data_IF_102454196418
#
_entry.id   IF_102454196418
#
_cell.length_a   1.000
_cell.length_b   1.000
_cell.length_c   1.000
_cell.angle_alpha   90.00
_cell.angle_beta   90.00
_cell.angle_gamma   90.00
#
_symmetry.space_group_name_H-M   'P 1'
#
loop_
_entity.id
_entity.type
_entity.pdbx_description
1 polymer ?
#
# COMPACT_ATOMS: atom_id res chain seq x y z
N UNK A 1 -1.33 12.85 -36.26
CA UNK A 1 -1.60 12.95 -34.48
C UNK A 1 -1.82 12.09 -34.13
N UNK A 2 -0.77 11.13 -33.89
CA UNK A 2 -0.81 9.62 -33.73
C UNK A 2 -1.82 9.32 -32.06
N UNK A 3 -3.21 8.91 -32.53
CA UNK A 3 -3.56 8.49 -31.30
C UNK A 3 -3.51 7.05 -30.36
N UNK A 4 -2.96 7.96 -28.85
CA UNK A 4 -2.38 6.82 -28.43
C UNK A 4 -3.46 6.27 -27.90
N UNK A 5 -3.41 4.94 -27.64
CA UNK A 5 -4.99 3.85 -27.83
C UNK A 5 -5.59 4.17 -25.98
N UNK A 6 -6.73 4.17 -26.29
CA UNK A 6 -7.32 4.79 -24.81
C UNK A 6 -7.41 4.35 -23.71
N UNK A 7 -6.71 2.75 -23.67
CA UNK A 7 -6.27 2.08 -22.80
C UNK A 7 -5.28 2.04 -21.71
N UNK A 8 -4.21 3.01 -22.82
CA UNK A 8 -2.85 2.87 -22.36
C UNK A 8 -3.05 4.60 -20.89
N UNK A 9 -3.55 5.70 -21.61
CA UNK A 9 -3.92 6.48 -20.34
C UNK A 9 -4.57 6.39 -19.58
N UNK A 10 -5.63 5.52 -19.34
CA UNK A 10 -6.57 4.98 -18.70
C UNK A 10 -5.61 3.89 -17.01
N UNK A 11 -4.86 3.17 -17.86
CA UNK A 11 -4.37 2.32 -16.97
C UNK A 11 -2.98 3.30 -16.46
N UNK A 12 -2.58 4.30 -16.86
CA UNK A 12 -1.33 4.76 -16.24
C UNK A 12 -1.80 6.31 -15.47
N UNK A 13 -2.98 6.28 -15.89
CA UNK A 13 -4.30 7.26 -14.69
C UNK A 13 -4.08 6.57 -13.49
N UNK A 14 -4.63 5.44 -13.33
CA UNK A 14 -5.03 4.60 -12.38
C UNK A 14 -3.90 4.20 -11.77
N UNK A 15 -2.89 3.39 -12.11
CA UNK A 15 -1.78 3.46 -11.53
C UNK A 15 -0.95 4.71 -10.84
N UNK A 16 -0.92 5.57 -11.43
CA UNK A 16 -0.34 6.81 -10.73
C UNK A 16 -1.41 7.25 -9.48
N UNK A 17 -2.84 7.11 -9.96
CA UNK A 17 -3.68 7.18 -8.88
C UNK A 17 -3.43 6.51 -7.60
N UNK A 18 -3.57 5.39 -7.78
CA UNK A 18 -3.58 4.20 -6.92
C UNK A 18 -1.96 4.05 -5.71
N UNK A 19 -1.54 4.43 -6.49
CA UNK A 19 0.42 4.43 -6.19
C UNK A 19 0.17 6.16 -4.94
N UNK A 20 -0.09 7.06 -5.38
CA UNK A 20 -0.30 8.41 -4.48
C UNK A 20 -1.51 8.16 -3.44
N UNK A 21 -2.50 7.52 -3.77
CA UNK A 21 -3.00 7.16 -2.64
C UNK A 21 -2.57 6.18 -1.61
N UNK A 22 -2.15 5.15 -1.93
CA UNK A 22 -1.26 4.18 -1.05
C UNK A 22 -0.36 4.88 -0.27
N UNK A 23 0.54 5.98 -0.81
CA UNK A 23 1.69 6.77 -0.86
C UNK A 23 1.02 7.62 0.79
N UNK A 24 -0.04 8.35 0.28
CA UNK A 24 -0.72 8.98 1.10
C UNK A 24 -1.14 8.14 2.62
N UNK A 25 -1.65 7.10 2.31
CA UNK A 25 -2.42 5.93 3.32
C UNK A 25 -1.20 5.84 4.17
N UNK A 26 0.44 5.05 4.02
CA UNK A 26 0.92 4.77 4.88
C UNK A 26 1.82 6.41 5.34
N UNK A 27 1.53 7.23 4.63
CA UNK A 27 2.41 8.80 5.17
C UNK A 27 1.04 8.99 6.51
N UNK A 28 -0.05 8.91 6.19
CA UNK A 28 -1.20 9.27 7.19
C UNK A 28 -0.84 7.95 8.72
N UNK A 29 -0.69 6.49 7.97
CA UNK A 29 -0.28 5.35 9.21
C UNK A 29 0.95 5.97 9.94
N UNK A 30 1.88 6.61 9.46
CA UNK A 30 3.14 6.89 10.05
C UNK A 30 3.55 8.07 10.82
N UNK A 31 2.82 9.38 10.16
CA UNK A 31 2.61 10.56 10.80
C UNK A 31 2.06 10.67 12.12
N UNK A 32 1.49 10.32 12.69
CA UNK A 32 1.14 10.36 13.99
C UNK A 32 2.35 10.18 14.98
N UNK A 33 2.87 9.27 14.26
CA UNK A 33 4.39 8.24 15.39
C UNK A 33 5.42 9.91 15.66
N UNK A 34 5.32 10.53 14.21
CA UNK A 34 6.48 11.95 13.93
C UNK A 34 5.77 12.99 14.99
N UNK A 35 4.44 13.36 15.09
CA UNK A 35 3.81 14.40 15.13
C UNK A 35 3.42 14.80 16.64
N UNK A 36 3.24 13.43 17.19
CA UNK A 36 2.48 13.24 18.75
C UNK A 36 3.57 11.97 19.49
N UNK A 37 4.33 12.73 20.69
CA UNK A 37 5.21 11.67 21.43
C UNK A 37 4.21 10.81 22.26
N UNK A 38 3.48 11.22 22.69
CA UNK A 38 2.40 10.57 23.55
C UNK A 38 1.69 8.92 22.71
N UNK A 39 1.42 9.37 21.24
CA UNK A 39 1.32 8.11 20.90
C UNK A 39 2.58 6.83 19.94
N UNK A 40 3.80 7.45 19.62
CA UNK A 40 5.17 6.81 20.00
C UNK A 40 4.80 5.93 21.15
N UNK A 41 4.59 6.92 22.73
CA UNK A 41 5.13 6.24 24.35
C UNK A 41 3.99 4.81 24.29
N UNK A 42 2.51 5.38 23.56
CA UNK A 42 1.80 3.99 23.94
C UNK A 42 2.27 3.06 22.94
N UNK A 43 2.40 3.43 21.66
CA UNK A 43 3.36 2.08 20.89
C UNK A 43 4.40 1.54 21.30
N UNK A 44 5.11 1.83 21.99
CA UNK A 44 6.07 1.21 23.11
C UNK A 44 5.56 0.18 24.22
N UNK A 45 4.39 0.68 24.60
CA UNK A 45 3.77 -0.16 25.78
C UNK A 45 2.38 -1.12 25.78
N UNK A 46 2.20 -0.98 23.95
CA UNK A 46 1.14 -1.71 23.56
C UNK A 46 1.90 -3.20 22.71
N UNK A 47 1.95 -3.86 23.30
CA UNK A 47 2.15 -5.37 23.33
C UNK A 47 1.09 -5.86 22.79
N UNK A 48 0.80 -5.89 21.42
CA UNK A 48 -0.33 -6.53 20.23
C UNK A 48 0.26 -8.10 20.41
N UNK A 49 0.10 -8.93 21.43
CA UNK A 49 0.17 -10.69 21.38
C UNK A 49 -0.66 -11.15 19.58
N UNK A 50 0.62 -11.19 18.95
CA UNK A 50 -0.34 -11.25 17.69
C UNK A 50 0.62 -13.35 17.89
N UNK A 51 -0.55 -13.69 17.89
CA UNK A 51 -0.85 -15.36 18.21
C UNK A 51 -0.02 -16.07 16.84
N UNK A 52 0.00 -15.55 15.96
CA UNK A 52 -0.10 -16.22 14.12
C UNK A 52 0.44 -15.30 13.58
N UNK A 53 2.16 -14.95 13.94
CA UNK A 53 3.35 -14.40 13.28
C UNK A 53 2.99 -14.51 11.29
N UNK A 54 2.59 -16.24 10.81
CA UNK A 54 2.37 -15.76 9.55
C UNK A 54 1.40 -14.78 8.66
N UNK A 55 0.64 -14.45 9.72
CA UNK A 55 -0.66 -13.41 8.74
C UNK A 55 0.34 -11.91 8.18
N UNK A 56 1.68 -12.11 8.49
CA UNK A 56 2.34 -10.97 8.18
C UNK A 56 3.12 -11.46 7.08
N UNK A 57 3.37 -12.31 6.60
CA UNK A 57 4.00 -13.30 5.14
C UNK A 57 3.27 -12.75 4.38
N UNK A 58 2.18 -12.44 4.06
CA UNK A 58 1.46 -12.54 2.72
C UNK A 58 1.49 -11.13 2.57
N UNK A 59 1.44 -9.99 3.54
CA UNK A 59 1.44 -8.22 3.10
C UNK A 59 2.55 -8.30 2.42
N UNK A 60 3.88 -9.07 3.48
CA UNK A 60 4.96 -8.93 3.31
C UNK A 60 5.73 -8.65 2.06
N UNK A 61 5.27 -10.05 1.33
CA UNK A 61 5.06 -10.89 -0.15
C UNK A 61 4.29 -9.19 -1.20
N UNK A 62 3.52 -9.36 -0.39
CA UNK A 62 2.22 -8.76 -1.51
C UNK A 62 3.28 -6.71 -1.76
N UNK A 63 3.29 -6.69 -0.81
CA UNK A 63 4.41 -4.84 -0.37
C UNK A 63 5.87 -5.29 -0.98
N UNK A 64 6.63 -6.38 -0.96
CA UNK A 64 7.99 -6.54 -1.67
C UNK A 64 7.47 -6.57 -3.59
N UNK A 65 6.40 -7.35 -3.63
CA UNK A 65 5.72 -7.39 -5.06
C UNK A 65 5.76 -5.86 -5.49
N UNK A 66 5.09 -5.13 -4.99
CA UNK A 66 4.72 -3.65 -4.91
C UNK A 66 5.54 -3.00 -5.30
N UNK A 67 7.15 -3.17 -4.77
CA UNK A 67 8.42 -2.52 -4.51
C UNK A 67 8.79 -2.85 -6.01
N UNK A 68 8.79 -3.95 -6.41
CA UNK A 68 9.58 -4.38 -7.80
C UNK A 68 8.59 -3.80 -8.65
N UNK A 69 7.18 -4.00 -8.92
CA UNK A 69 6.24 -3.21 -9.64
C UNK A 69 6.63 -2.10 -9.95
N UNK A 70 7.10 -1.15 -8.74
CA UNK A 70 6.78 0.42 -8.70
C UNK A 70 8.51 0.51 -9.46
N UNK A 71 9.37 -0.07 -9.29
CA UNK A 71 10.48 0.08 -9.86
C UNK A 71 10.52 -0.48 -11.17
N UNK A 72 10.31 -1.19 -11.47
CA UNK A 72 10.03 -1.82 -13.45
C UNK A 72 9.21 -0.64 -13.68
N UNK A 73 7.86 -0.55 -13.61
CA UNK A 73 7.38 0.54 -13.66
C UNK A 73 7.47 1.95 -13.94
N UNK A 74 8.06 2.37 -13.17
CA UNK A 74 9.05 3.78 -13.07
C UNK A 74 9.90 3.41 -14.30
N UNK A 75 10.91 2.40 -14.25
CA UNK A 75 12.36 2.61 -15.12
C UNK A 75 11.19 2.82 -16.78
N UNK A 76 9.76 1.49 -16.89
CA UNK A 76 9.02 1.44 -18.27
C UNK A 76 8.39 2.70 -18.27
N UNK A 77 8.61 4.25 -17.81
CA UNK A 77 8.06 4.92 -18.07
C UNK A 77 6.10 5.46 -18.12
N UNK A 78 5.93 4.04 -17.47
CA UNK A 78 4.46 3.46 -17.45
C UNK A 78 4.28 3.28 -19.21
N UNK A 79 4.79 2.76 -20.16
CA UNK A 79 4.53 2.79 -21.17
C UNK A 79 4.28 1.30 -21.27
N UNK A 80 4.11 0.30 -20.48
CA UNK A 80 3.35 -0.62 -20.90
C UNK A 80 2.42 -1.36 -20.23
N UNK A 81 1.25 -1.09 -20.72
CA UNK A 81 -0.16 -1.21 -20.07
C UNK A 81 -0.64 -2.25 -19.04
N UNK A 82 0.52 -3.05 -19.38
CA UNK A 82 -0.03 -4.71 -18.54
C UNK A 82 1.00 -4.59 -17.16
N UNK A 83 1.95 -3.64 -17.48
CA UNK A 83 2.41 -3.12 -16.02
C UNK A 83 1.88 -2.57 -15.16
N UNK A 84 1.36 -1.14 -15.87
CA UNK A 84 0.27 -0.31 -15.02
C UNK A 84 -0.66 -1.32 -14.24
N UNK A 85 -1.19 -1.93 -15.12
CA UNK A 85 -2.32 -3.04 -14.50
C UNK A 85 -1.93 -3.43 -13.23
N UNK A 86 -0.37 -4.26 -13.38
CA UNK A 86 -0.10 -5.13 -12.25
C UNK A 86 -0.17 -4.26 -11.22
N UNK A 87 0.78 -3.68 -11.40
CA UNK A 87 0.98 -2.33 -10.46
C UNK A 87 -0.23 -1.98 -9.64
N UNK A 88 -1.14 -1.62 -10.43
CA UNK A 88 -2.81 -1.50 -9.95
C UNK A 88 -3.53 -2.23 -9.18
N UNK A 89 -3.36 -3.46 -9.87
CA UNK A 89 -4.00 -4.30 -8.51
C UNK A 89 -3.25 -4.76 -7.50
N UNK A 90 -2.20 -5.25 -7.82
CA UNK A 90 -1.27 -4.98 -6.47
C UNK A 90 -1.48 -4.00 -5.27
N UNK A 91 -1.32 -2.63 -6.14
CA UNK A 91 -1.66 -1.61 -4.91
C UNK A 91 -2.75 -1.52 -4.45
N UNK A 92 -4.00 -1.71 -5.31
CA UNK A 92 -5.13 -1.94 -4.86
C UNK A 92 -5.31 -3.42 -3.75
N UNK A 93 -4.56 -4.66 -4.16
CA UNK A 93 -4.92 -5.59 -2.87
C UNK A 93 -4.42 -5.09 -1.85
N UNK A 94 -2.95 -4.26 -1.85
CA UNK A 94 -2.38 -4.28 -0.36
C UNK A 94 -2.96 -2.82 0.31
N UNK A 95 -4.18 -2.32 -0.19
CA UNK A 95 -4.80 -0.92 0.32
C UNK A 95 -5.56 -1.85 0.96
N UNK A 96 -6.60 -2.96 0.61
CA UNK A 96 -7.72 -3.38 0.74
C UNK A 96 -7.33 -4.67 2.55
N UNK A 97 -5.89 -4.88 1.80
CA UNK A 97 -5.41 -5.48 3.11
C UNK A 97 -4.59 -4.81 4.47
N UNK A 98 -4.19 -3.40 3.98
CA UNK A 98 -4.05 -2.43 5.26
C UNK A 98 -5.76 -2.39 6.20
N UNK A 99 -6.58 -2.41 5.29
CA UNK A 99 -7.86 -1.97 5.68
C UNK A 99 -8.00 -3.15 6.54
N UNK A 100 -8.54 -4.34 6.63
CA UNK A 100 -8.58 -5.28 6.81
C UNK A 100 -7.44 -5.88 8.29
N UNK A 101 -6.49 -5.43 8.11
CA UNK A 101 -5.33 -5.40 9.48
C UNK A 101 -6.10 -4.01 10.29
N UNK A 102 -6.53 -3.00 10.05
CA UNK A 102 -6.79 -2.27 10.63
C UNK A 102 -8.42 -2.38 11.52
N UNK A 103 -9.25 -3.22 10.27
CA UNK A 103 -10.26 -3.81 11.18
C UNK A 103 -9.72 -4.67 12.49
N UNK A 104 -8.76 -5.36 12.26
CA UNK A 104 -8.65 -6.85 13.20
C UNK A 104 -7.87 -6.42 13.86
N UNK A 105 -7.24 -5.39 14.11
CA UNK A 105 -6.20 -5.23 15.47
C UNK A 105 -7.03 -3.94 16.10
N UNK A 106 -7.75 -3.34 15.45
CA UNK A 106 -8.77 -1.99 16.49
C UNK A 106 -9.44 -2.81 17.42
N UNK A 107 -10.42 -4.45 17.22
CA UNK A 107 -10.69 -4.57 18.81
C UNK A 107 -9.62 -5.13 19.57
N UNK A 108 -8.77 -5.33 18.78
CA UNK A 108 -6.99 -6.04 20.10
C UNK A 108 -6.55 -5.04 20.71
N UNK A 109 -6.58 -3.53 20.69
CA UNK A 109 -6.19 -2.40 21.07
C UNK A 109 -7.31 -1.63 22.11
N UNK A 110 -8.42 -1.77 21.66
CA UNK A 110 -9.10 -0.96 22.21
C UNK A 110 -10.53 -2.02 23.17
N UNK A 111 -9.83 -3.02 23.64
CA UNK A 111 -10.57 -3.70 24.39
C UNK A 111 -10.93 -3.41 25.47
#
# INVERSE_FOLDING_TARGET
MKKMPKNHTISKFTAKLLVRLFILLLAAAIAPMFIDNEIAAKMETTYVYIENKWVFIFPLILFLSFLTLLVLTGRAKHEKTDLNWMLSLNTLLLIVYIILLFVRLYPLIYK
#
